data_IF_677039572913
#
_entry.id   IF_677039572913
#
_cell.length_a   1.000
_cell.length_b   1.000
_cell.length_c   1.000
_cell.angle_alpha   90.00
_cell.angle_beta   90.00
_cell.angle_gamma   90.00
#
_symmetry.space_group_name_H-M   'P 1'
#
loop_
_entity.id
_entity.type
_entity.pdbx_description
1 polymer ?
#
# COMPACT_ATOMS: atom_id res chain seq x y z
N UNK A 1 39.27 3.73 48.05
CA UNK A 1 38.78 4.08 46.32
C UNK A 1 40.03 4.44 46.04
N UNK A 2 40.25 4.59 44.99
CA UNK A 2 41.34 4.81 43.78
C UNK A 2 40.75 6.28 42.85
N UNK A 3 41.08 7.33 43.48
CA UNK A 3 40.15 8.25 42.96
C UNK A 3 41.24 8.65 41.49
N UNK A 4 41.00 8.62 40.48
CA UNK A 4 41.72 9.04 38.90
C UNK A 4 41.55 9.91 38.78
N UNK A 5 42.31 11.46 38.74
CA UNK A 5 41.90 12.60 38.26
C UNK A 5 42.27 12.81 36.57
N UNK A 6 41.27 13.34 35.60
CA UNK A 6 41.31 13.69 34.48
C UNK A 6 40.77 14.98 34.18
N UNK A 7 42.01 15.38 33.07
CA UNK A 7 42.08 16.56 32.92
C UNK A 7 41.26 17.13 31.05
N UNK A 8 40.19 17.62 31.57
CA UNK A 8 39.59 18.19 30.36
C UNK A 8 39.98 19.37 29.93
N UNK A 9 39.71 20.00 28.34
CA UNK A 9 39.87 20.81 27.95
C UNK A 9 38.33 21.49 27.59
N UNK A 10 37.75 22.32 28.17
CA UNK A 10 36.09 22.77 27.43
C UNK A 10 36.22 24.31 27.07
N UNK A 11 34.99 24.57 26.43
CA UNK A 11 34.85 26.42 26.00
C UNK A 11 34.75 26.83 27.29
N UNK A 12 34.93 28.22 27.51
CA UNK A 12 34.62 29.19 28.69
C UNK A 12 33.12 29.24 29.19
N UNK A 13 32.37 29.27 28.00
CA UNK A 13 31.28 29.45 27.88
C UNK A 13 30.14 28.23 28.78
N UNK A 14 31.45 27.06 28.40
CA UNK A 14 30.47 25.47 28.79
C UNK A 14 30.73 25.71 30.16
N UNK A 15 31.62 26.07 30.55
CA UNK A 15 32.11 26.07 32.13
C UNK A 15 31.73 26.68 32.98
N UNK A 16 31.24 27.99 32.35
CA UNK A 16 30.40 28.99 33.20
C UNK A 16 29.18 28.26 33.38
N UNK A 17 28.23 27.79 32.76
CA UNK A 17 27.05 27.43 32.81
C UNK A 17 27.02 26.40 33.21
N UNK A 18 27.81 25.42 33.58
CA UNK A 18 27.77 23.80 34.34
C UNK A 18 28.31 24.40 35.65
N UNK A 19 28.98 25.31 36.04
CA UNK A 19 29.82 25.28 37.44
C UNK A 19 28.21 26.56 38.17
N UNK A 20 27.23 26.99 37.16
CA UNK A 20 25.71 27.99 37.26
C UNK A 20 25.17 26.56 37.82
N UNK A 21 25.11 25.53 37.01
CA UNK A 21 23.89 24.15 37.58
C UNK A 21 24.55 23.36 38.77
N UNK A 22 26.02 23.43 38.78
CA UNK A 22 26.42 22.96 39.94
C UNK A 22 26.22 24.01 41.33
N UNK A 23 26.14 24.91 41.36
CA UNK A 23 25.83 26.12 42.42
C UNK A 23 24.14 26.06 42.81
N UNK A 24 23.31 25.88 41.53
CA UNK A 24 22.32 25.71 41.67
C UNK A 24 21.44 24.48 42.50
N UNK A 25 22.37 22.98 42.15
CA UNK A 25 22.33 22.18 42.66
C UNK A 25 22.81 21.80 43.86
N UNK A 26 23.42 23.25 44.63
CA UNK A 26 23.88 22.80 46.17
C UNK A 26 25.26 22.00 46.36
N UNK A 27 25.99 21.23 44.84
CA UNK A 27 26.43 20.64 44.67
C UNK A 27 28.32 20.94 43.91
N UNK A 28 28.93 20.34 44.66
CA UNK A 28 30.73 20.87 44.47
C UNK A 28 31.17 20.49 42.67
N UNK A 29 31.48 21.25 41.72
CA UNK A 29 31.51 20.90 40.40
C UNK A 29 31.81 19.50 40.02
N UNK A 30 32.87 18.84 40.90
CA UNK A 30 33.04 17.62 40.60
C UNK A 30 31.83 16.46 41.01
N UNK A 31 31.45 16.85 42.33
CA UNK A 31 30.22 15.83 42.13
C UNK A 31 29.53 15.92 41.28
N UNK A 32 28.65 17.37 40.82
CA UNK A 32 27.64 17.67 39.85
C UNK A 32 28.50 16.69 38.56
N UNK A 33 29.23 16.75 38.20
CA UNK A 33 30.20 16.47 36.91
C UNK A 33 29.97 14.88 37.00
N UNK A 34 30.39 14.20 38.21
CA UNK A 34 30.18 12.78 38.17
C UNK A 34 28.88 12.05 37.80
N UNK A 35 27.85 12.94 38.78
CA UNK A 35 26.46 12.82 38.88
C UNK A 35 26.10 12.50 37.54
N UNK A 36 26.02 13.91 36.86
CA UNK A 36 25.92 13.81 35.40
C UNK A 36 26.64 12.34 34.03
N UNK A 37 27.80 12.20 34.55
CA UNK A 37 28.70 10.88 33.89
C UNK A 37 27.46 9.48 34.49
N UNK A 38 27.67 9.29 35.38
CA UNK A 38 26.76 8.28 36.08
C UNK A 38 25.53 8.30 35.58
N UNK A 39 24.78 9.12 35.78
CA UNK A 39 23.54 9.37 34.88
C UNK A 39 23.21 8.91 33.63
N UNK A 40 24.90 9.28 33.07
CA UNK A 40 24.38 8.85 31.38
C UNK A 40 25.03 7.84 31.24
N UNK A 41 25.68 7.23 32.21
CA UNK A 41 26.10 5.22 31.97
C UNK A 41 24.29 4.84 32.38
N UNK A 42 23.93 5.24 33.26
CA UNK A 42 22.70 4.23 33.39
C UNK A 42 21.80 4.46 32.39
N UNK A 43 21.30 5.57 31.46
CA UNK A 43 21.26 6.04 30.51
C UNK A 43 21.06 5.29 29.30
N UNK A 44 22.51 4.38 29.38
CA UNK A 44 22.18 3.62 28.04
C UNK A 44 22.72 1.99 28.73
N UNK A 45 22.49 2.14 29.99
CA UNK A 45 21.30 0.79 30.04
C UNK A 45 20.09 0.77 29.44
N UNK A 46 19.58 0.75 28.39
CA UNK A 46 18.23 1.05 27.58
C UNK A 46 18.40 -0.61 27.12
N UNK A 47 18.26 -1.83 28.34
CA UNK A 47 17.52 -2.96 27.96
C UNK A 47 15.70 -3.08 27.65
N UNK A 48 15.17 -1.75 27.16
CA UNK A 48 14.13 -2.14 26.36
C UNK A 48 14.16 -0.67 25.40
N UNK A 49 14.69 -1.58 24.33
CA UNK A 49 14.40 -0.95 22.93
C UNK A 49 12.96 -1.80 22.23
N UNK A 50 11.93 -1.08 22.59
CA UNK A 50 10.77 -1.84 22.70
C UNK A 50 10.72 -2.07 21.51
N UNK A 51 10.53 -3.33 21.56
CA UNK A 51 9.82 -4.98 20.35
C UNK A 51 9.08 -4.29 19.35
N UNK A 52 7.66 -3.34 20.14
CA UNK A 52 6.92 -2.99 19.79
C UNK A 52 7.18 -1.75 18.50
N UNK A 53 8.24 -0.78 18.72
CA UNK A 53 9.27 -0.11 17.64
C UNK A 53 10.26 -0.44 16.99
N UNK A 54 10.56 -1.54 17.10
CA UNK A 54 11.76 -2.37 16.09
C UNK A 54 10.64 -2.97 14.83
N UNK A 55 9.78 -3.79 15.80
CA UNK A 55 8.63 -4.39 14.63
C UNK A 55 7.44 -2.80 14.02
N UNK A 56 7.31 -2.15 14.23
CA UNK A 56 6.68 -0.84 13.75
C UNK A 56 7.93 -0.30 12.67
N UNK A 57 9.10 -0.04 12.55
CA UNK A 57 10.09 0.24 12.06
C UNK A 57 10.05 -0.50 10.93
N UNK A 58 9.98 -2.11 10.89
CA UNK A 58 10.30 -3.21 10.04
C UNK A 58 9.14 -3.53 9.52
N UNK A 59 7.91 -2.66 9.62
CA UNK A 59 6.17 -2.97 9.01
C UNK A 59 6.83 -1.75 8.59
N UNK A 60 7.28 -0.41 8.57
CA UNK A 60 7.16 1.32 7.69
C UNK A 60 8.51 0.39 6.65
N UNK A 61 9.17 0.11 7.15
CA UNK A 61 10.48 -0.63 5.99
C UNK A 61 9.67 -1.36 5.37
N UNK A 62 8.98 -2.10 5.34
CA UNK A 62 8.21 -3.17 4.41
C UNK A 62 7.18 -2.46 3.40
N UNK A 63 6.80 -1.22 4.21
CA UNK A 63 5.63 -0.71 3.21
C UNK A 63 6.36 0.75 2.25
N UNK A 64 7.64 1.45 2.73
CA UNK A 64 8.12 1.66 2.01
C UNK A 64 8.75 1.25 0.94
N UNK A 65 9.07 0.06 0.55
CA UNK A 65 10.02 -1.32 -0.30
C UNK A 65 8.62 -0.96 -1.42
N UNK A 66 7.42 -1.81 -0.96
CA UNK A 66 6.43 -2.07 -1.86
C UNK A 66 6.24 -0.41 -2.54
N UNK A 67 6.17 0.90 -1.83
CA UNK A 67 5.77 2.23 -2.25
C UNK A 67 6.75 2.28 -3.18
N UNK A 68 8.27 2.48 -2.82
CA UNK A 68 9.42 2.34 -3.58
C UNK A 68 9.22 1.52 -5.11
N UNK A 69 8.94 0.15 -5.04
CA UNK A 69 8.71 -0.88 -5.87
C UNK A 69 7.70 -0.23 -6.87
N UNK A 70 6.51 0.55 -6.29
CA UNK A 70 5.55 0.85 -7.00
C UNK A 70 5.92 2.43 -7.86
N UNK A 71 6.49 3.09 -7.09
CA UNK A 71 7.25 4.52 -7.79
C UNK A 71 8.63 4.35 -8.99
N UNK A 72 9.37 3.09 -8.59
CA UNK A 72 10.13 2.78 -9.68
C UNK A 72 9.58 2.10 -10.53
N UNK A 73 8.73 2.01 -11.08
CA UNK A 73 8.55 1.24 -11.77
C UNK A 73 7.61 2.09 -13.16
N UNK A 74 7.70 3.51 -12.27
CA UNK A 74 7.20 4.88 -12.97
C UNK A 74 6.98 4.60 -14.25
N UNK A 75 7.73 4.01 -15.53
CA UNK A 75 7.39 3.47 -16.91
C UNK A 75 6.03 3.76 -17.02
N UNK A 76 5.21 3.40 -16.42
CA UNK A 76 3.68 3.51 -16.29
C UNK A 76 2.88 4.40 -16.63
N UNK A 77 3.68 5.51 -15.54
CA UNK A 77 3.17 7.25 -15.52
C UNK A 77 3.08 7.97 -16.33
N UNK A 78 4.69 8.05 -17.23
CA UNK A 78 4.68 9.09 -18.41
C UNK A 78 4.73 8.43 -20.15
N UNK A 79 3.70 7.38 -20.07
CA UNK A 79 3.96 6.64 -21.51
C UNK A 79 2.11 7.08 -21.65
N UNK A 80 2.19 7.69 -22.48
CA UNK A 80 0.72 7.99 -23.02
C UNK A 80 0.20 6.10 -23.32
N UNK A 81 -1.04 6.19 -22.49
CA UNK A 81 -1.68 4.60 -22.34
C UNK A 81 -2.17 4.79 -23.38
N UNK A 82 -1.61 3.70 -24.73
CA UNK A 82 -1.70 3.14 -25.77
C UNK A 82 -3.66 2.83 -25.44
N UNK A 83 -4.71 3.54 -26.53
CA UNK A 83 -5.70 3.01 -26.23
C UNK A 83 -5.64 1.07 -26.28
N UNK A 84 -6.90 0.58 -25.71
CA UNK A 84 -7.23 -0.72 -25.72
C UNK A 84 -7.33 -1.07 -26.89
N UNK A 85 -6.85 -2.60 -27.54
CA UNK A 85 -7.47 -2.77 -28.58
C UNK A 85 -8.39 -4.03 -28.56
N UNK A 86 -8.73 -4.54 -29.22
CA UNK A 86 -9.89 -5.41 -29.09
C UNK A 86 -9.02 -7.02 -28.40
N UNK A 87 -8.17 -7.41 -28.61
CA UNK A 87 -6.82 -8.00 -27.95
C UNK A 87 -7.19 -8.69 -26.83
N UNK A 88 -6.73 -7.33 -26.63
CA UNK A 88 -6.48 -6.83 -24.69
C UNK A 88 -8.34 -6.57 -23.84
N UNK A 89 -9.09 -5.77 -24.40
CA UNK A 89 -10.76 -6.07 -24.60
C UNK A 89 -11.58 -7.49 -24.18
N UNK A 90 -10.49 -8.33 -25.29
CA UNK A 90 -11.22 -10.02 -25.25
C UNK A 90 -10.41 -10.23 -23.56
N UNK A 91 -9.00 -10.51 -23.69
CA UNK A 91 -8.03 -11.06 -22.43
C UNK A 91 -9.20 -10.29 -20.81
N UNK A 92 -9.47 -9.23 -20.81
CA UNK A 92 -9.69 -8.62 -19.81
C UNK A 92 -11.13 -9.15 -19.39
N UNK A 93 -11.84 -8.81 -20.67
CA UNK A 93 -13.49 -9.33 -19.94
C UNK A 93 -13.36 -11.19 -19.52
N UNK A 94 -12.47 -11.58 -20.21
CA UNK A 94 -12.17 -13.16 -19.51
C UNK A 94 -11.71 -13.73 -18.25
N UNK A 95 -10.43 -12.53 -17.96
CA UNK A 95 -10.24 -12.53 -17.05
C UNK A 95 -11.16 -12.09 -15.49
N UNK A 96 -12.05 -11.05 -15.92
CA UNK A 96 -12.79 -10.28 -14.81
C UNK A 96 -14.14 -11.74 -15.24
N UNK A 97 -14.52 -12.16 -15.73
CA UNK A 97 -16.15 -13.16 -15.89
C UNK A 97 -15.37 -14.36 -15.16
N UNK A 98 -14.10 -14.57 -15.25
CA UNK A 98 -13.65 -16.31 -14.46
C UNK A 98 -13.43 -15.83 -13.42
N UNK A 99 -12.88 -14.58 -12.69
CA UNK A 99 -12.68 -13.94 -10.90
C UNK A 99 -14.36 -14.19 -10.69
N UNK A 100 -14.88 -13.68 -11.27
CA UNK A 100 -16.34 -13.78 -10.89
C UNK A 100 -17.26 -15.01 -10.49
N UNK A 101 -17.11 -15.67 -11.80
CA UNK A 101 -17.51 -16.95 -11.81
C UNK A 101 -17.08 -17.66 -10.46
N UNK A 102 -15.23 -17.45 -9.82
CA UNK A 102 -14.65 -18.54 -9.33
C UNK A 102 -15.44 -17.77 -7.98
N UNK A 103 -15.54 -16.39 -7.75
CA UNK A 103 -15.74 -15.91 -6.38
C UNK A 103 -17.46 -16.34 -5.84
N UNK A 104 -18.15 -16.40 -7.26
CA UNK A 104 -19.60 -16.83 -7.33
C UNK A 104 -19.76 -18.51 -6.18
N UNK A 105 -18.84 -19.13 -6.91
CA UNK A 105 -18.46 -20.40 -5.96
C UNK A 105 -18.41 -20.73 -5.21
N UNK A 106 -17.47 -19.35 -4.56
CA UNK A 106 -16.37 -19.36 -3.10
C UNK A 106 -17.68 -19.03 -1.84
N UNK A 107 -18.29 -18.02 -2.47
CA UNK A 107 -19.45 -17.57 -1.37
C UNK A 107 -20.98 -18.65 -1.50
N UNK A 108 -21.07 -19.17 -2.35
CA UNK A 108 -21.76 -20.16 -2.44
C UNK A 108 -23.52 -19.03 -2.05
N UNK A 109 -23.47 -18.28 -3.26
CA UNK A 109 -24.76 -17.53 -4.05
C UNK A 109 -25.45 -18.51 -4.53
N UNK A 110 -27.08 -17.92 -4.19
CA UNK A 110 -28.00 -19.08 -4.86
C UNK A 110 -28.42 -18.43 -5.57
N UNK A 111 -28.22 -17.03 -5.95
CA UNK A 111 -28.78 -16.51 -7.59
C UNK A 111 -27.51 -15.41 -7.99
N UNK A 112 -27.00 -15.21 -9.18
CA UNK A 112 -26.13 -15.30 -10.27
C UNK A 112 -26.50 -13.72 -9.97
N UNK A 113 -27.41 -13.54 -10.21
CA UNK A 113 -28.10 -11.76 -10.19
C UNK A 113 -27.60 -11.42 -8.73
N UNK A 114 -27.80 -11.83 -7.85
CA UNK A 114 -27.25 -11.14 -6.30
C UNK A 114 -26.03 -11.09 -6.31
N UNK A 115 -25.42 -11.99 -6.85
CA UNK A 115 -24.02 -11.95 -6.98
C UNK A 115 -23.14 -10.62 -7.99
N UNK A 116 -23.56 -10.58 -8.98
CA UNK A 116 -23.75 -9.32 -9.75
C UNK A 116 -24.25 -8.22 -8.94
N UNK A 117 -25.47 -7.60 -8.33
CA UNK A 117 -25.31 -6.45 -7.64
C UNK A 117 -24.57 -6.19 -6.56
N UNK A 118 -24.22 -7.41 -5.94
CA UNK A 118 -22.87 -6.96 -4.90
C UNK A 118 -22.30 -6.92 -5.07
N UNK A 119 -21.08 -7.20 -6.41
CA UNK A 119 -20.17 -7.01 -7.14
C UNK A 119 -20.31 -5.37 -7.85
N UNK A 120 -21.43 -4.84 -8.05
CA UNK A 120 -21.86 -4.01 -9.17
C UNK A 120 -21.67 -2.69 -7.85
N UNK A 121 -22.52 -3.13 -6.60
CA UNK A 121 -21.91 -2.03 -5.81
C UNK A 121 -20.60 -1.79 -4.98
N UNK A 122 -19.77 -2.74 -4.74
CA UNK A 122 -18.66 -2.78 -5.15
C UNK A 122 -17.68 -2.19 -6.14
N UNK A 123 -18.60 -2.05 -7.34
CA UNK A 123 -17.68 -1.24 -8.13
C UNK A 123 -17.73 0.22 -8.30
N UNK A 124 -19.21 0.45 -7.62
CA UNK A 124 -19.50 2.17 -7.82
C UNK A 124 -19.28 2.70 -6.65
N UNK A 125 -18.30 2.30 -5.69
CA UNK A 125 -17.59 2.78 -4.35
C UNK A 125 -16.51 3.77 -5.14
N UNK A 126 -16.15 3.53 -6.14
CA UNK A 126 -14.79 4.04 -6.52
C UNK A 126 -15.22 5.12 -7.52
N UNK A 127 -16.50 4.37 -8.78
CA UNK A 127 -16.94 5.48 -10.32
C UNK A 127 -18.22 4.82 -10.07
N UNK A 128 -19.52 5.99 -10.31
CA UNK A 128 -20.80 5.23 -10.58
C UNK A 128 -20.50 5.33 -12.14
N UNK A 129 -20.87 4.01 -12.47
CA UNK A 129 -21.17 3.48 -13.80
C UNK A 129 -21.83 4.27 -14.18
N UNK A 130 -21.98 4.50 -15.40
CA UNK A 130 -23.27 5.17 -16.18
C UNK A 130 -24.20 3.80 -16.43
N UNK A 131 -25.52 3.98 -16.81
CA UNK A 131 -26.07 2.97 -17.02
C UNK A 131 -26.18 2.19 -18.05
N UNK A 132 -25.48 2.80 -19.05
CA UNK A 132 -24.84 2.37 -20.59
C UNK A 132 -24.27 1.04 -20.04
N UNK A 133 -23.08 1.42 -19.27
CA UNK A 133 -21.69 0.59 -19.07
C UNK A 133 -22.03 -0.65 -18.07
N UNK A 134 -23.05 0.19 -16.57
CA UNK A 134 -23.79 -1.33 -15.76
C UNK A 134 -24.74 -2.07 -16.53
N UNK A 135 -25.47 -2.26 -17.23
CA UNK A 135 -26.06 -3.18 -18.21
C UNK A 135 -25.19 -3.65 -18.89
N UNK A 136 -24.37 -3.08 -19.97
CA UNK A 136 -23.27 -3.85 -20.40
C UNK A 136 -22.54 -4.70 -19.94
N UNK A 137 -22.02 -4.49 -18.54
CA UNK A 137 -21.49 -5.55 -17.25
C UNK A 137 -22.23 -6.37 -17.27
N UNK A 138 -23.34 -5.89 -16.75
CA UNK A 138 -24.65 -7.15 -16.39
C UNK A 138 -24.71 -8.38 -17.32
N UNK A 139 -24.69 -8.01 -18.97
CA UNK A 139 -24.79 -8.60 -19.83
C UNK A 139 -23.73 -9.48 -19.85
N UNK A 140 -22.01 -9.19 -19.66
CA UNK A 140 -21.07 -9.72 -19.43
C UNK A 140 -20.59 -10.93 -18.49
N UNK A 141 -21.41 -10.24 -17.62
CA UNK A 141 -21.39 -11.38 -15.68
C UNK A 141 -22.10 -12.58 -16.29
N UNK A 142 -23.55 -11.60 -16.57
CA UNK A 142 -24.67 -13.13 -16.67
C UNK A 142 -24.98 -13.45 -17.62
N UNK A 143 -24.88 -13.36 -19.05
CA UNK A 143 -24.84 -14.66 -19.97
C UNK A 143 -24.35 -15.27 -20.15
N UNK A 144 -24.53 -16.33 -21.08
CA UNK A 144 -23.93 -17.75 -21.02
C UNK A 144 -22.98 -17.51 -21.80
N UNK A 145 -23.13 -16.75 -23.01
CA UNK A 145 -21.97 -16.75 -24.35
C UNK A 145 -22.20 -14.88 -24.61
N UNK A 146 -21.84 -14.21 -23.21
CA UNK A 146 -21.57 -13.06 -23.63
C UNK A 146 -20.72 -12.61 -24.57
N UNK A 147 -20.80 -11.54 -25.71
CA UNK A 147 -20.19 -11.04 -26.08
C UNK A 147 -18.61 -9.99 -25.64
N UNK A 148 -17.59 -10.07 -25.71
CA UNK A 148 -16.78 -9.54 -24.82
C UNK A 148 -16.95 -8.26 -25.09
N UNK A 149 -16.31 -7.30 -24.21
CA UNK A 149 -15.78 -5.97 -24.21
C UNK A 149 -15.17 -5.49 -25.44
N UNK A 150 -14.99 -4.58 -26.49
CA UNK A 150 -14.60 -4.09 -27.42
C UNK A 150 -13.41 -3.04 -26.45
N UNK A 151 -12.01 -3.03 -27.23
CA UNK A 151 -11.39 -1.75 -27.26
C UNK A 151 -11.79 -0.53 -27.10
N UNK A 152 -13.06 -0.23 -27.55
CA UNK A 152 -13.31 0.37 -27.80
C UNK A 152 -14.31 1.16 -26.46
N UNK A 153 -15.11 0.15 -26.07
CA UNK A 153 -15.84 0.36 -25.06
C UNK A 153 -15.05 0.76 -23.25
N UNK A 154 -14.09 0.01 -23.80
CA UNK A 154 -13.29 0.10 -22.37
C UNK A 154 -12.67 1.23 -22.47
N UNK A 155 -12.20 1.65 -23.99
CA UNK A 155 -11.48 3.26 -23.91
C UNK A 155 -12.20 4.56 -23.09
N UNK A 156 -13.51 3.96 -23.97
CA UNK A 156 -14.27 5.35 -23.29
C UNK A 156 -14.93 4.95 -21.83
N UNK A 157 -14.88 3.97 -21.18
CA UNK A 157 -15.21 3.39 -19.73
C UNK A 157 -13.99 4.56 -18.97
N UNK A 158 -12.81 4.13 -19.47
CA UNK A 158 -11.11 4.43 -18.87
C UNK A 158 -11.04 6.19 -18.89
N UNK A 159 -11.82 6.59 -19.92
CA UNK A 159 -11.35 8.31 -20.61
C UNK A 159 -9.94 8.32 -20.88
N UNK A 160 -9.42 6.92 -21.56
CA UNK A 160 -8.10 6.73 -22.10
C UNK A 160 -7.28 6.79 -21.44
N UNK A 161 -7.69 6.34 -19.55
CA UNK A 161 -6.71 6.05 -18.88
C UNK A 161 -6.98 4.47 -18.33
N UNK A 162 -5.75 3.64 -19.15
CA UNK A 162 -6.01 1.90 -18.96
C UNK A 162 -6.34 2.08 -17.17
N UNK A 163 -5.34 1.88 -16.81
CA UNK A 163 -4.84 2.01 -15.17
C UNK A 163 -6.21 2.58 -14.00
N UNK A 164 -6.70 3.22 -14.21
CA UNK A 164 -7.79 3.38 -13.45
C UNK A 164 -9.59 2.94 -13.69
N UNK A 165 -9.07 1.44 -14.49
CA UNK A 165 -10.82 1.00 -14.47
C UNK A 165 -11.40 0.40 -13.29
N UNK A 166 -12.28 1.45 -13.34
CA UNK A 166 -13.22 1.37 -11.83
C UNK A 166 -13.83 -0.43 -11.69
N UNK A 167 -14.26 -0.91 -12.44
CA UNK A 167 -14.71 -2.44 -12.62
C UNK A 167 -13.26 -2.99 -12.19
N UNK A 168 -11.81 -2.73 -12.58
CA UNK A 168 -10.75 -3.68 -12.05
C UNK A 168 -10.76 -3.21 -10.53
N UNK A 169 -10.98 -2.07 -9.91
CA UNK A 169 -11.12 -1.59 -8.25
C UNK A 169 -12.13 -2.56 -7.80
N UNK A 170 -13.21 -2.44 -8.16
CA UNK A 170 -14.47 -3.01 -7.58
C UNK A 170 -13.85 -4.36 -7.75
N UNK A 171 -13.19 -5.14 -8.48
CA UNK A 171 -13.46 -6.44 -8.15
C UNK A 171 -12.34 -7.08 -7.08
N UNK A 172 -11.42 -6.22 -7.40
CA UNK A 172 -10.35 -6.14 -6.10
C UNK A 172 -10.66 -6.08 -4.71
N UNK A 173 -11.86 -4.72 -4.45
CA UNK A 173 -12.60 -4.44 -3.49
C UNK A 173 -13.50 -6.13 -2.97
N UNK A 174 -14.33 -6.29 -4.06
CA UNK A 174 -15.49 -7.31 -4.26
C UNK A 174 -14.90 -8.50 -3.28
N UNK A 175 -13.67 -9.46 -4.51
CA UNK A 175 -12.93 -10.21 -3.72
C UNK A 175 -12.32 -10.44 -2.56
N UNK A 176 -12.03 -9.15 -2.10
CA UNK A 176 -10.86 -8.96 -0.87
C UNK A 176 -9.75 -9.11 -1.08
N UNK A 177 -9.24 -9.25 -1.82
CA UNK A 177 -7.27 -9.79 -2.27
C UNK A 177 -6.99 -8.29 -2.67
N UNK A 178 -5.56 -8.21 -1.68
CA UNK A 178 -4.94 -7.07 -1.84
C UNK A 178 -4.05 -7.19 -3.14
N UNK A 179 -3.19 -8.44 -3.39
CA UNK A 179 -2.69 -8.68 -4.29
C UNK A 179 -3.41 -9.29 -5.86
N UNK A 180 -3.39 -8.15 -6.94
CA UNK A 180 -3.87 -8.55 -8.05
C UNK A 180 -2.80 -8.16 -9.14
N UNK A 181 -3.04 -8.37 -10.07
CA UNK A 181 -1.88 -8.38 -11.54
C UNK A 181 -2.36 -6.71 -11.93
N UNK A 182 -1.24 -6.03 -12.62
CA UNK A 182 -1.60 -5.08 -12.90
C UNK A 182 -2.83 -4.92 -14.17
N UNK A 183 -3.77 -3.97 -14.94
CA UNK A 183 -4.21 -4.13 -15.82
C UNK A 183 -3.61 -4.53 -17.19
N UNK A 184 -2.18 -3.91 -17.40
CA UNK A 184 -1.45 -4.53 -18.25
C UNK A 184 -1.40 -6.20 -18.43
N UNK A 185 -1.05 -6.30 -17.49
CA UNK A 185 -0.91 -7.90 -16.95
C UNK A 185 -2.07 -8.55 -17.56
N UNK A 186 -3.34 -8.32 -16.89
CA UNK A 186 -4.73 -8.87 -17.19
C UNK A 186 -4.93 -9.04 -18.42
N UNK A 187 -4.50 -7.74 -19.13
CA UNK A 187 -4.63 -7.67 -20.89
C UNK A 187 -4.10 -8.42 -21.53
N UNK A 188 -2.66 -8.45 -21.21
CA UNK A 188 -1.84 -9.35 -22.19
C UNK A 188 -1.96 -10.83 -21.67
N UNK A 189 -2.53 -11.48 -20.27
CA UNK A 189 -2.52 -13.09 -20.44
C UNK A 189 -3.71 -13.39 -19.86
N UNK A 190 -4.72 -12.68 -19.26
CA UNK A 190 -6.30 -12.70 -19.30
C UNK A 190 -6.18 -14.01 -18.53
N UNK A 191 -6.60 -14.93 -18.95
CA UNK A 191 -7.19 -16.24 -17.49
C UNK A 191 -5.92 -17.08 -17.31
N UNK A 192 -4.37 -16.87 -18.05
CA UNK A 192 -3.33 -17.54 -17.61
C UNK A 192 -3.55 -17.05 -15.91
N UNK A 193 -3.75 -15.85 -15.46
CA UNK A 193 -3.53 -15.21 -13.83
C UNK A 193 -4.95 -15.91 -13.20
N UNK A 194 -5.15 -16.32 -13.36
CA UNK A 194 -6.75 -16.87 -12.69
C UNK A 194 -6.04 -17.84 -11.08
N UNK A 195 -4.82 -18.46 -11.34
CA UNK A 195 -4.19 -19.09 -10.20
C UNK A 195 -3.82 -18.09 -9.29
N UNK A 196 -3.82 -17.12 -9.52
CA UNK A 196 -2.93 -15.71 -8.46
C UNK A 196 -4.65 -15.59 -8.06
N UNK A 197 -5.26 -15.39 -8.48
CA UNK A 197 -7.29 -15.60 -7.82
C UNK A 197 -7.88 -16.64 -7.40
#
# INVERSE_FOLDING_TARGET
MTKSQFNIKISKDLLIKVKRQAMMSGKSLTEHITDLVTKSLHDNDIQDIDLSSVNKIKDLEKRLLSLESIVSNREYLSQKLKPFTNSEAINCTKFMRAVFDKELKKRNYDDKSEAFDDFLQSVQVFDALNKSFSDRLKEIMLSDKPSPWTGRELNELTSENKCNCSIRKGLIHWTGKTECPSQQEICDKGEELLPLF
#
